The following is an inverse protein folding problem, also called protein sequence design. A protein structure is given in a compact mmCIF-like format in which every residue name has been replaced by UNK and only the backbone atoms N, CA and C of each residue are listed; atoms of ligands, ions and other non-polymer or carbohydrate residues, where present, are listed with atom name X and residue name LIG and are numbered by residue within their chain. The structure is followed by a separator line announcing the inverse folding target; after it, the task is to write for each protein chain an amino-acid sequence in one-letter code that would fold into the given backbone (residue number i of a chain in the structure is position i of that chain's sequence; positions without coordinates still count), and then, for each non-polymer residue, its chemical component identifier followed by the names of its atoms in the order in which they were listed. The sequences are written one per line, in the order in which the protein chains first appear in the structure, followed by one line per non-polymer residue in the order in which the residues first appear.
data_IF_307831816804
#
_entry.id   IF_307831816804
#
_cell.length_a   1.000
_cell.length_b   1.000
_cell.length_c   1.000
_cell.angle_alpha   90.00
_cell.angle_beta   90.00
_cell.angle_gamma   90.00
#
_symmetry.space_group_name_H-M   'P 1'
#
loop_
_entity.id
_entity.type
_entity.pdbx_description
1 polymer ?
#
# COMPACT_ATOMS: atom_id res chain seq x y z
N UNK A 1 18.91 -31.19 -37.84
CA UNK A 1 18.77 -31.43 -36.41
C UNK A 1 18.62 -30.21 -35.79
N UNK A 2 17.57 -30.83 -34.62
CA UNK A 2 17.42 -29.56 -34.03
C UNK A 2 18.02 -28.84 -32.17
N UNK A 3 17.61 -27.87 -32.25
CA UNK A 3 17.07 -26.95 -31.07
C UNK A 3 16.72 -25.72 -31.07
N UNK A 4 15.97 -26.38 -30.11
CA UNK A 4 14.57 -25.52 -29.89
C UNK A 4 14.56 -24.75 -28.48
N UNK A 5 14.59 -23.36 -27.78
CA UNK A 5 14.94 -23.01 -26.40
C UNK A 5 13.68 -21.67 -26.91
N UNK A 6 12.70 -21.64 -25.88
CA UNK A 6 11.62 -20.26 -26.23
C UNK A 6 12.11 -19.30 -25.20
N UNK A 7 12.60 -18.18 -25.85
CA UNK A 7 12.76 -17.29 -25.15
C UNK A 7 11.71 -16.33 -25.14
N UNK A 8 11.66 -16.33 -23.30
CA UNK A 8 9.64 -14.96 -22.85
C UNK A 8 10.90 -13.55 -23.55
N UNK A 9 9.81 -12.72 -23.85
CA UNK A 9 10.12 -11.29 -24.36
C UNK A 9 9.44 -10.91 -23.21
N UNK A 10 10.83 -10.62 -22.17
CA UNK A 10 10.42 -9.53 -20.66
C UNK A 10 10.35 -8.24 -21.26
N UNK A 11 9.61 -6.91 -21.46
CA UNK A 11 9.46 -5.77 -21.59
C UNK A 11 9.95 -5.10 -20.23
N UNK A 12 11.08 -4.52 -20.38
CA UNK A 12 11.83 -3.80 -19.27
C UNK A 12 11.26 -2.44 -19.19
N UNK A 13 10.17 -1.90 -19.11
CA UNK A 13 9.96 -0.99 -19.01
C UNK A 13 10.86 0.34 -17.79
N UNK A 14 11.55 1.00 -18.43
CA UNK A 14 12.68 2.21 -17.89
C UNK A 14 12.05 2.76 -16.54
N UNK A 15 11.96 2.50 -15.17
CA UNK A 15 11.86 3.72 -13.83
C UNK A 15 12.72 4.49 -14.21
N UNK A 16 12.45 6.23 -14.45
CA UNK A 16 13.05 7.20 -14.41
C UNK A 16 12.90 7.70 -12.58
N UNK A 17 14.37 6.79 -12.08
CA UNK A 17 14.69 7.29 -10.71
C UNK A 17 15.25 8.88 -10.73
N UNK A 18 14.10 9.94 -10.42
CA UNK A 18 14.80 10.80 -10.10
C UNK A 18 15.78 10.88 -8.65
N UNK A 19 17.19 10.72 -8.94
CA UNK A 19 17.99 11.41 -7.24
C UNK A 19 18.09 12.75 -7.70
N UNK A 20 17.69 13.40 -6.63
CA UNK A 20 17.69 14.29 -5.42
C UNK A 20 19.20 14.90 -5.99
N UNK A 21 19.79 15.22 -6.64
CA UNK A 21 21.47 15.22 -6.55
C UNK A 21 22.19 16.47 -5.38
N UNK A 22 22.58 15.62 -4.25
CA UNK A 22 22.86 16.35 -2.94
C UNK A 22 24.52 16.78 -3.20
N UNK A 23 25.01 18.52 -3.67
CA UNK A 23 26.24 18.60 -3.66
C UNK A 23 27.21 18.37 -2.68
N UNK A 24 27.05 18.48 -1.30
CA UNK A 24 27.53 18.29 -0.34
C UNK A 24 28.40 17.25 0.44
N UNK A 25 28.18 16.08 -0.63
CA UNK A 25 28.80 14.77 -0.27
C UNK A 25 30.01 14.49 -1.10
N UNK A 26 29.68 14.95 -2.22
CA UNK A 26 31.69 14.90 -3.47
C UNK A 26 32.77 14.92 -2.85
N UNK A 27 33.21 15.81 -1.66
CA UNK A 27 34.38 16.35 -1.66
C UNK A 27 35.10 15.40 -0.30
N UNK A 28 34.29 13.96 0.44
CA UNK A 28 34.83 13.60 1.68
C UNK A 28 35.43 12.10 1.07
N UNK A 29 35.05 11.78 -0.35
CA UNK A 29 35.53 10.29 -0.83
C UNK A 29 36.76 10.71 -1.28
N UNK A 30 37.15 11.83 -2.29
CA UNK A 30 37.96 12.12 -2.85
C UNK A 30 39.59 11.76 -2.25
N UNK A 31 40.14 11.82 -1.14
CA UNK A 31 40.94 11.97 -0.03
C UNK A 31 41.71 10.63 0.55
N UNK A 32 41.26 9.50 0.91
CA UNK A 32 41.28 8.69 1.14
C UNK A 32 41.83 7.55 0.34
N UNK A 33 42.13 7.23 -0.75
CA UNK A 33 42.06 6.37 -1.74
C UNK A 33 43.47 6.05 -2.40
N UNK A 34 44.07 7.30 -2.12
CA UNK A 34 45.64 7.25 -3.08
C UNK A 34 46.71 7.46 -2.08
N UNK A 35 47.14 6.13 -1.04
CA UNK A 35 48.51 5.92 -1.15
C UNK A 35 48.38 5.20 -0.23
N UNK A 36 49.52 3.84 -1.13
CA UNK A 36 50.27 2.78 -0.27
C UNK A 36 50.64 2.03 -2.10
N UNK A 37 51.89 1.73 -1.27
CA UNK A 37 52.80 1.74 -2.44
C UNK A 37 53.22 -0.03 -2.86
N UNK A 38 53.10 -0.48 -4.03
CA UNK A 38 53.61 -1.84 -4.57
C UNK A 38 54.91 -2.39 -4.03
N UNK A 39 54.90 -3.52 -3.34
CA UNK A 39 56.43 -4.17 -2.56
C UNK A 39 55.58 -5.79 -3.27
N UNK A 40 56.36 -6.46 -3.72
CA UNK A 40 56.89 -7.92 -3.97
C UNK A 40 56.13 -8.67 -2.64
N UNK A 41 55.61 -10.16 -4.32
CA UNK A 41 55.39 -10.92 -4.76
C UNK A 41 56.30 -12.07 -4.06
N UNK A 42 55.76 -13.05 -2.57
CA UNK A 42 56.40 -13.58 -2.15
C UNK A 42 55.56 -14.75 -1.57
N UNK A 43 56.07 -15.77 -2.00
CA UNK A 43 55.27 -17.52 -2.28
C UNK A 43 54.52 -17.54 -1.46
N UNK A 44 53.46 -17.49 0.05
CA UNK A 44 52.60 -17.57 1.07
C UNK A 44 51.11 -17.49 0.97
N UNK A 45 50.97 -17.29 -0.12
CA UNK A 45 49.84 -17.44 -0.60
C UNK A 45 48.83 -18.44 -1.12
N UNK A 46 49.17 -19.32 -0.09
CA UNK A 46 48.29 -20.57 0.10
C UNK A 46 47.19 -21.24 0.66
N UNK A 47 46.86 -20.61 1.79
CA UNK A 47 46.71 -20.76 3.05
C UNK A 47 45.09 -19.86 3.66
N UNK A 48 45.21 -18.66 3.03
CA UNK A 48 44.19 -17.60 3.90
C UNK A 48 43.08 -17.29 2.99
N UNK A 49 42.82 -17.87 1.87
CA UNK A 49 41.65 -17.79 0.63
C UNK A 49 40.55 -19.03 0.84
N UNK A 50 40.75 -19.87 1.87
CA UNK A 50 39.30 -20.87 2.49
C UNK A 50 38.39 -19.95 3.16
N UNK A 51 38.68 -18.72 3.88
CA UNK A 51 37.67 -18.49 4.91
C UNK A 51 36.45 -17.07 4.26
N UNK A 52 36.93 -17.03 2.96
CA UNK A 52 35.92 -16.15 2.15
C UNK A 52 34.54 -16.19 1.82
N UNK A 53 34.78 -17.43 1.74
CA UNK A 53 33.65 -18.34 1.02
C UNK A 53 32.75 -19.30 1.82
N UNK A 54 32.79 -19.28 3.01
CA UNK A 54 31.93 -19.72 3.82
C UNK A 54 30.44 -18.63 4.80
N UNK A 55 30.80 -17.30 4.08
CA UNK A 55 29.98 -16.26 5.16
C UNK A 55 29.04 -15.86 3.75
N UNK A 56 28.65 -16.66 2.73
CA UNK A 56 27.34 -16.46 2.06
C UNK A 56 26.40 -16.78 1.90
N UNK A 57 26.30 -18.01 2.57
CA UNK A 57 25.29 -18.93 2.42
C UNK A 57 23.91 -18.60 3.59
N UNK A 58 23.97 -18.02 4.59
CA UNK A 58 22.83 -17.03 5.93
C UNK A 58 22.42 -16.34 5.45
N UNK A 59 21.58 -16.07 4.16
CA UNK A 59 20.95 -15.28 3.63
C UNK A 59 19.73 -15.69 2.66
N UNK A 60 18.85 -16.58 3.16
CA UNK A 60 17.35 -16.43 2.71
C UNK A 60 16.63 -16.91 4.08
N UNK A 61 16.78 -15.79 4.90
CA UNK A 61 15.50 -15.42 5.95
C UNK A 61 14.58 -14.32 5.24
N UNK A 62 14.20 -14.23 4.54
CA UNK A 62 13.26 -14.26 3.53
C UNK A 62 12.52 -12.87 4.59
N UNK A 63 13.43 -11.65 4.88
CA UNK A 63 12.02 -10.57 5.54
C UNK A 63 10.87 -10.50 4.25
N UNK A 64 9.24 -10.81 5.72
CA UNK A 64 8.52 -10.64 4.99
C UNK A 64 8.22 -9.23 4.12
N UNK A 65 8.18 -9.90 2.91
CA UNK A 65 7.83 -8.47 2.18
C UNK A 65 7.01 -7.55 2.77
N UNK A 66 6.45 -6.94 3.49
CA UNK A 66 5.39 -6.14 3.94
C UNK A 66 5.05 -5.08 2.53
N UNK A 67 4.45 -5.81 1.86
CA UNK A 67 3.82 -5.20 0.81
C UNK A 67 3.06 -4.05 1.87
N UNK A 68 3.65 -2.90 1.61
CA UNK A 68 3.00 -1.64 1.51
C UNK A 68 1.43 -1.33 1.05
N UNK A 69 0.50 -2.42 1.37
CA UNK A 69 -0.86 -1.56 1.07
C UNK A 69 -0.68 -0.10 1.57
N UNK A 70 -0.45 0.59 0.99
CA UNK A 70 -0.44 1.96 0.84
C UNK A 70 -1.93 1.78 1.05
N UNK A 71 -2.45 1.97 2.63
CA UNK A 71 -3.96 2.17 2.77
C UNK A 71 -4.74 3.06 1.74
N UNK A 72 -4.91 3.08 0.73
CA UNK A 72 -5.21 4.71 0.13
C UNK A 72 -6.52 4.77 0.53
N UNK A 73 -6.05 5.60 1.85
CA UNK A 73 -6.76 6.55 2.80
C UNK A 73 -7.56 7.96 2.23
N UNK A 74 -8.34 7.47 1.63
CA UNK A 74 -9.85 8.49 1.01
C UNK A 74 -9.56 10.18 1.43
N UNK A 75 -10.06 9.72 3.24
CA UNK A 75 -9.76 10.88 3.40
C UNK A 75 -8.79 11.97 3.85
N UNK A 76 -7.68 11.64 3.81
CA UNK A 76 -6.86 12.52 3.14
C UNK A 76 -6.77 13.58 2.02
N UNK A 77 -7.27 12.98 1.34
CA UNK A 77 -7.28 13.53 -0.18
C UNK A 77 -8.92 14.15 0.08
N UNK A 78 -9.62 13.72 0.79
CA UNK A 78 -11.04 14.05 0.90
C UNK A 78 -11.12 15.43 1.45
N UNK A 79 -10.99 16.92 2.19
CA UNK A 79 -11.37 17.14 3.21
C UNK A 79 -12.98 17.42 3.94
N UNK A 80 -13.99 17.14 2.41
CA UNK A 80 -15.43 17.44 3.08
C UNK A 80 -16.29 16.58 2.49
N UNK A 81 -16.38 15.41 4.25
CA UNK A 81 -17.00 14.25 3.81
C UNK A 81 -18.23 13.95 4.53
N UNK A 82 -19.53 13.41 4.24
CA UNK A 82 -20.61 13.21 4.80
C UNK A 82 -20.95 11.82 4.30
N UNK A 83 -21.83 11.78 5.22
CA UNK A 83 -22.94 10.28 4.90
C UNK A 83 -24.70 11.26 4.62
N UNK A 84 -25.02 10.69 3.81
CA UNK A 84 -26.06 11.50 3.72
C UNK A 84 -27.52 10.23 3.89
N UNK A 85 -28.67 10.25 3.44
CA UNK A 85 -29.43 9.50 3.91
C UNK A 85 -29.18 7.87 2.73
N UNK A 86 -29.86 7.14 3.21
CA UNK A 86 -29.50 5.76 2.33
C UNK A 86 -28.31 5.18 2.54
N UNK A 87 -27.06 5.69 3.36
CA UNK A 87 -26.16 5.89 3.53
C UNK A 87 -25.19 5.83 2.20
N UNK A 88 -25.67 6.88 1.39
CA UNK A 88 -24.59 7.50 0.68
C UNK A 88 -23.67 8.35 1.08
N UNK A 89 -22.01 7.94 0.76
CA UNK A 89 -21.18 8.76 1.63
C UNK A 89 -21.34 9.99 0.12
N UNK A 90 -20.97 11.45 0.45
CA UNK A 90 -21.00 12.38 -0.49
C UNK A 90 -19.51 12.75 0.16
N UNK A 91 -18.44 13.16 -0.89
CA UNK A 91 -17.01 13.43 -0.54
C UNK A 91 -16.57 14.53 -1.71
N UNK A 92 -15.88 16.17 -1.26
CA UNK A 92 -14.90 16.66 -2.48
C UNK A 92 -13.66 16.16 -1.91
N UNK A 93 -13.42 15.65 -2.90
CA UNK A 93 -11.55 14.71 -3.30
C UNK A 93 -11.26 15.58 -3.99
N UNK A 94 -9.67 15.65 -4.22
CA UNK A 94 -8.61 16.48 -4.77
C UNK A 94 -8.32 15.13 -5.97
N UNK A 95 -8.64 15.89 -7.12
CA UNK A 95 -8.15 15.21 -8.90
C UNK A 95 -6.58 15.23 -8.75
N UNK A 96 -6.10 14.47 -10.25
CA UNK A 96 -4.83 14.84 -10.09
C UNK A 96 -3.91 16.05 -10.45
N UNK A 97 -5.09 16.67 -10.69
CA UNK A 97 -4.43 18.45 -11.09
C UNK A 97 -5.02 18.89 -10.26
N UNK A 98 -5.34 18.07 -8.54
CA UNK A 98 -5.02 19.33 -7.39
C UNK A 98 -6.20 19.95 -7.81
N UNK A 99 -7.49 20.09 -8.40
CA UNK A 99 -8.62 20.35 -8.36
C UNK A 99 -9.81 19.99 -7.32
N UNK A 100 -10.42 20.14 -6.79
CA UNK A 100 -11.65 19.52 -5.74
C UNK A 100 -12.60 18.70 -7.15
N UNK A 101 -13.20 17.84 -6.95
CA UNK A 101 -14.34 17.30 -7.24
C UNK A 101 -15.71 16.51 -6.37
N UNK A 102 -16.61 17.16 -6.75
CA UNK A 102 -17.39 15.70 -5.33
C UNK A 102 -18.29 14.72 -6.50
N UNK A 103 -18.08 14.17 -5.26
CA UNK A 103 -18.12 12.24 -5.74
C UNK A 103 -19.41 11.65 -4.57
N UNK A 104 -20.13 10.82 -5.33
CA UNK A 104 -21.18 10.42 -4.21
C UNK A 104 -20.78 8.71 -4.79
N UNK A 105 -21.20 7.54 -3.54
CA UNK A 105 -21.32 6.61 -3.80
C UNK A 105 -21.91 5.86 -2.63
N UNK A 106 -22.73 4.51 -2.61
CA UNK A 106 -23.59 4.37 -1.55
C UNK A 106 -22.64 3.01 -1.33
N UNK A 107 -22.84 3.40 0.02
CA UNK A 107 -21.67 2.39 1.12
C UNK A 107 -22.68 0.52 0.81
N UNK A 108 -23.98 0.65 0.82
CA UNK A 108 -24.15 -0.42 0.32
C UNK A 108 -23.66 -1.29 -0.98
N UNK A 109 -23.44 -0.39 -1.77
CA UNK A 109 -22.23 -1.15 -3.67
C UNK A 109 -20.52 -1.63 -2.63
N UNK A 110 -20.20 -0.99 -1.38
CA UNK A 110 -19.13 -1.24 -0.99
C UNK A 110 -18.83 -2.42 0.45
N UNK A 111 -20.13 -2.36 1.04
CA UNK A 111 -19.88 -2.44 1.82
C UNK A 111 -20.72 -4.17 2.86
N UNK A 112 -20.30 -5.02 2.92
CA UNK A 112 -21.20 -5.96 3.60
C UNK A 112 -21.43 -6.29 4.89
N UNK A 113 -22.48 -6.96 5.47
CA UNK A 113 -22.46 -7.93 6.43
C UNK A 113 -22.09 -9.13 6.47
N UNK A 114 -21.49 -9.54 7.55
CA UNK A 114 -21.02 -11.17 7.28
C UNK A 114 -20.73 -11.46 8.77
N UNK A 115 -21.80 -12.18 9.33
CA UNK A 115 -22.27 -12.91 10.72
C UNK A 115 -22.04 -11.79 11.94
N UNK A 116 -22.42 -10.41 11.66
CA UNK A 116 -23.17 -9.47 12.37
C UNK A 116 -21.24 -8.20 12.22
N UNK A 117 -20.71 -8.65 11.02
CA UNK A 117 -19.34 -7.57 10.89
C UNK A 117 -19.11 -6.95 10.08
N UNK A 118 -18.97 -5.62 9.35
CA UNK A 118 -18.80 -5.11 8.73
C UNK A 118 -17.49 -5.73 7.67
N UNK A 119 -17.36 -5.45 6.48
CA UNK A 119 -16.50 -6.17 5.83
C UNK A 119 -16.59 -5.36 4.23
N UNK A 120 -15.33 -4.94 3.43
CA UNK A 120 -15.64 -4.58 2.14
C UNK A 120 -16.10 -5.70 1.02
N UNK A 121 -16.70 -5.33 0.28
CA UNK A 121 -17.49 -6.36 -0.65
C UNK A 121 -18.46 -5.57 -1.55
N UNK A 122 -18.04 -5.94 -2.43
CA UNK A 122 -18.54 -5.22 -3.95
C UNK A 122 -20.34 -5.81 -3.85
N UNK A 123 -21.51 -4.89 -3.23
CA UNK A 123 -22.02 -5.25 -4.28
C UNK A 123 -23.19 -5.82 -2.73
N UNK A 124 -22.62 -5.66 -1.54
CA UNK A 124 -22.61 -6.12 -0.10
C UNK A 124 -23.90 -5.87 0.33
N UNK A 125 -24.67 -4.59 0.41
CA UNK A 125 -26.26 -4.58 0.74
C UNK A 125 -26.25 -4.46 2.39
N UNK A 126 -25.07 -3.67 3.24
CA UNK A 126 -25.13 -4.15 4.65
C UNK A 126 -26.61 -3.63 5.63
N UNK A 127 -27.11 -2.18 4.33
CA UNK A 127 -28.20 -1.84 5.26
C UNK A 127 -29.52 -2.58 5.74
N UNK A 128 -29.51 -3.87 4.52
CA UNK A 128 -30.73 -4.78 4.41
C UNK A 128 -30.62 -5.73 6.55
N UNK A 129 -29.35 -5.15 6.55
CA UNK A 129 -29.33 -6.63 7.64
C UNK A 129 -28.83 -5.70 9.53
N UNK A 130 -28.36 -4.23 8.75
CA UNK A 130 -27.69 -3.13 9.94
C UNK A 130 -28.59 -1.80 10.18
N UNK A 131 -28.53 -1.71 11.24
CA UNK A 131 -29.12 -0.42 12.27
C UNK A 131 -28.37 0.42 12.36
N UNK A 132 -28.54 1.90 13.38
CA UNK A 132 -27.99 2.87 13.65
C UNK A 132 -26.68 2.84 13.14
N UNK A 133 -26.71 3.37 11.79
CA UNK A 133 -25.33 3.53 11.56
C UNK A 133 -24.77 5.16 11.91
N UNK A 134 -23.82 4.75 12.09
CA UNK A 134 -23.00 6.52 12.62
C UNK A 134 -22.07 6.23 12.36
N UNK A 135 -21.68 7.43 10.88
CA UNK A 135 -20.28 8.04 10.64
C UNK A 135 -19.92 9.15 11.22
N UNK A 136 -18.15 8.35 11.63
CA UNK A 136 -17.63 9.70 12.06
C UNK A 136 -16.65 9.53 11.34
N UNK A 137 -16.16 11.03 11.15
CA UNK A 137 -14.64 11.60 10.01
C UNK A 137 -14.14 12.81 11.19
N UNK A 138 -12.56 12.96 10.98
CA UNK A 138 -11.97 13.52 12.15
C UNK A 138 -10.27 13.96 11.28
N UNK A 139 -10.36 14.19 10.37
CA UNK A 139 -8.86 14.50 9.90
C UNK A 139 -8.99 13.79 8.92
N UNK A 140 -7.70 12.93 8.86
CA UNK A 140 -7.65 11.88 7.96
C UNK A 140 -8.66 10.48 8.16
N UNK A 141 -9.23 10.69 9.86
CA UNK A 141 -9.98 9.24 9.97
C UNK A 141 -11.80 9.19 9.77
N UNK A 142 -11.87 7.98 8.94
CA UNK A 142 -13.19 7.76 8.59
C UNK A 142 -13.96 6.30 8.88
N UNK A 143 -14.45 6.50 10.25
CA UNK A 143 -15.20 5.50 10.61
C UNK A 143 -16.38 5.06 10.58
N UNK A 144 -17.30 3.88 9.80
CA UNK A 144 -18.84 3.55 9.99
C UNK A 144 -18.69 2.43 11.06
N UNK A 145 -20.16 2.70 12.27
CA UNK A 145 -20.49 2.10 12.83
C UNK A 145 -21.63 1.59 13.01
N UNK A 146 -22.09 0.64 12.77
CA UNK A 146 -23.43 -0.20 12.86
C UNK A 146 -23.81 -1.07 13.90
N UNK A 147 -25.00 -1.23 14.12
CA UNK A 147 -25.66 -2.61 14.41
C UNK A 147 -26.26 -3.78 13.84
N UNK A 148 -25.32 -4.45 13.54
CA UNK A 148 -25.38 -5.62 12.66
C UNK A 148 -26.10 -7.02 12.88
N UNK A 149 -26.54 -7.58 12.42
CA UNK A 149 -27.04 -9.14 12.84
C UNK A 149 -26.53 -9.77 12.26
N UNK A 150 -25.99 -10.44 13.41
CA UNK A 150 -25.74 -11.68 13.59
C UNK A 150 -26.10 -13.37 12.64
N UNK A 151 -25.73 -14.37 12.30
CA UNK A 151 -26.56 -15.26 11.96
C UNK A 151 -27.34 -16.20 13.09
N UNK A 152 -27.23 -15.60 14.36
CA UNK A 152 -28.48 -16.00 15.07
C UNK A 152 -29.21 -14.75 15.13
N UNK A 153 -29.48 -13.39 14.45
CA UNK A 153 -30.30 -12.53 14.71
C UNK A 153 -30.07 -11.58 15.59
N UNK A 154 -28.68 -11.72 15.91
CA UNK A 154 -28.61 -10.89 17.14
C UNK A 154 -27.96 -9.81 16.92
N UNK A 155 -28.71 -8.34 17.35
CA UNK A 155 -27.56 -7.43 16.83
C UNK A 155 -26.36 -7.56 17.64
N UNK A 156 -25.50 -6.86 16.58
CA UNK A 156 -24.14 -6.90 16.94
C UNK A 156 -23.26 -5.25 16.64
N UNK A 157 -23.11 -4.62 17.71
CA UNK A 157 -21.90 -3.44 17.18
C UNK A 157 -20.99 -4.01 16.42
N UNK A 158 -20.56 -3.16 15.22
CA UNK A 158 -19.85 -3.34 14.91
C UNK A 158 -19.09 -1.91 13.55
N UNK A 159 -17.79 -1.92 13.73
CA UNK A 159 -17.09 -0.73 13.08
C UNK A 159 -16.03 -1.10 12.11
N UNK A 160 -15.96 -0.62 10.90
CA UNK A 160 -15.39 -0.56 9.63
C UNK A 160 -14.71 0.95 9.56
N UNK A 161 -13.22 0.74 9.28
CA UNK A 161 -12.32 2.28 8.85
C UNK A 161 -12.90 2.47 7.24
N UNK A 162 -13.06 3.36 6.55
CA UNK A 162 -13.69 3.27 5.54
C UNK A 162 -12.68 3.82 4.76
N UNK A 163 -11.43 4.00 4.93
CA UNK A 163 -10.17 4.39 4.88
C UNK A 163 -9.68 3.18 3.74
N UNK A 164 -9.88 1.63 5.08
CA UNK A 164 -9.94 0.61 4.19
C UNK A 164 -10.96 -0.08 3.40
N UNK A 165 -11.83 0.97 2.65
CA UNK A 165 -12.71 0.29 1.81
C UNK A 165 -12.82 1.11 0.55
N UNK A 166 -12.14 2.45 0.80
CA UNK A 166 -12.70 3.72 -0.44
C UNK A 166 -11.65 4.21 -0.46
N UNK A 167 -11.59 4.53 -1.51
CA UNK A 167 -10.60 5.01 -2.31
C UNK A 167 -10.78 6.56 -3.18
N UNK A 168 -9.97 6.95 -3.01
CA UNK A 168 -9.92 8.30 -4.13
C UNK A 168 -9.61 8.16 -5.80
N UNK A 169 -10.19 8.04 -6.80
CA UNK A 169 -9.73 7.89 -8.15
C UNK A 169 -9.83 9.05 -8.37
N UNK A 170 -8.88 9.97 -8.69
CA UNK A 170 -9.04 11.22 -9.87
C UNK A 170 -10.06 12.12 -9.77
N UNK A 171 -10.72 11.77 -8.12
CA UNK A 171 -11.32 13.22 -7.68
C UNK A 171 -12.98 12.02 -7.11
N UNK A 172 -12.69 10.81 -7.76
CA UNK A 172 -13.87 9.85 -7.63
C UNK A 172 -13.98 8.69 -6.74
N UNK A 173 -14.73 8.26 -5.62
CA UNK A 173 -14.77 7.17 -4.59
C UNK A 173 -15.14 6.10 -5.41
N UNK A 174 -14.23 5.58 -5.25
CA UNK A 174 -14.32 3.85 -5.85
C UNK A 174 -14.37 2.64 -4.60
N UNK A 175 -14.57 1.43 -4.76
CA UNK A 175 -14.62 0.66 -3.53
C UNK A 175 -14.18 -0.74 -4.42
N UNK A 176 -14.29 -1.85 -3.82
CA UNK A 176 -14.19 -3.13 -4.52
C UNK A 176 -14.30 -3.68 -5.77
#
# INVERSE_FOLDING_TARGET
MSAFIQGVRIRLTMVRIFFVYNPAFDELIRNRVYALPHQTFNLKMSLLFAFVLVVCTASTLGAPVEERATAINFAESCPDISLGSSDVLTAACFNNAGALVTSSISLDSCIANTNGKLVAKSGGAFDHSCTDVVFESSGSSAELTAQCNNDKKQAVTTTIDLNSVLTNNNGFLTCP
#
